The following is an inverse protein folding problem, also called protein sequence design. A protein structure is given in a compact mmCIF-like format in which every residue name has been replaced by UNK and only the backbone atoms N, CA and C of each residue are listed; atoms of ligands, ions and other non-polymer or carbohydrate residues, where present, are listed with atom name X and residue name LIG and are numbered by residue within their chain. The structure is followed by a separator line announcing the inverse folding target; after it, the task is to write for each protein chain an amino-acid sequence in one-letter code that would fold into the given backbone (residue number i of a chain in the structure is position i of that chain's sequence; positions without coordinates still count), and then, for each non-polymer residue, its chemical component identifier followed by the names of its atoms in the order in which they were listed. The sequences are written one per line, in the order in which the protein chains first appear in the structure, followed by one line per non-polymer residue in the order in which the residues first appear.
data_IF_572639590272
#
_entry.id   IF_572639590272
#
_cell.length_a   1.000
_cell.length_b   1.000
_cell.length_c   1.000
_cell.angle_alpha   90.00
_cell.angle_beta   90.00
_cell.angle_gamma   90.00
#
_symmetry.space_group_name_H-M   'P 1'
#
loop_
_entity.id
_entity.type
_entity.pdbx_description
1 polymer ?
#
# COMPACT_ATOMS: atom_id res chain seq x y z
N UNK A 1 -40.22 -13.48 12.64
CA UNK A 1 -41.50 -14.71 14.08
C UNK A 1 -41.15 -15.81 13.68
N UNK A 2 -41.25 -17.15 13.95
CA UNK A 2 -41.30 -18.11 13.43
C UNK A 2 -42.80 -17.93 13.31
N UNK A 3 -42.80 -18.85 12.43
CA UNK A 3 -44.89 -19.39 12.24
C UNK A 3 -45.04 -20.50 13.47
N UNK A 4 -46.54 -19.55 13.89
CA UNK A 4 -47.02 -20.76 15.37
C UNK A 4 -46.20 -20.61 17.25
N UNK A 5 -45.13 -20.09 16.61
CA UNK A 5 -44.03 -19.92 18.03
C UNK A 5 -44.31 -17.93 18.17
N UNK A 6 -44.83 -17.77 18.61
CA UNK A 6 -45.37 -16.12 19.08
C UNK A 6 -44.35 -15.87 20.25
N UNK A 7 -43.90 -14.55 19.87
CA UNK A 7 -43.15 -14.20 21.35
C UNK A 7 -43.06 -12.42 21.10
N UNK A 8 -43.52 -11.68 21.57
CA UNK A 8 -43.88 -10.08 21.95
C UNK A 8 -42.40 -9.48 22.68
N UNK A 9 -41.49 -10.45 23.08
CA UNK A 9 -40.59 -9.64 23.79
C UNK A 9 -39.79 -8.86 22.82
N UNK A 10 -39.77 -7.24 23.53
CA UNK A 10 -38.81 -5.96 22.88
C UNK A 10 -38.24 -5.12 24.00
N UNK A 11 -36.85 -5.37 23.85
CA UNK A 11 -36.06 -4.73 24.66
C UNK A 11 -36.30 -3.32 24.73
N UNK A 12 -36.84 -2.19 23.77
CA UNK A 12 -36.84 -0.83 23.43
C UNK A 12 -38.36 -0.60 24.34
N UNK A 13 -39.00 -1.49 24.89
CA UNK A 13 -40.22 -1.67 25.87
C UNK A 13 -39.87 -1.13 27.27
N UNK A 14 -38.58 -2.08 27.68
CA UNK A 14 -38.25 -1.87 29.30
C UNK A 14 -38.75 -2.66 29.77
N UNK A 15 -39.50 -3.43 29.51
CA UNK A 15 -40.65 -4.47 30.43
C UNK A 15 -39.08 -5.58 31.28
N UNK A 16 -39.29 -5.64 32.68
CA UNK A 16 -38.33 -6.06 33.38
C UNK A 16 -39.08 -7.27 33.91
N UNK A 17 -40.21 -7.75 33.65
CA UNK A 17 -40.72 -8.68 34.65
C UNK A 17 -42.32 -9.10 33.89
N UNK A 18 -42.48 -10.28 33.69
CA UNK A 18 -43.76 -10.92 33.59
C UNK A 18 -44.77 -10.78 34.91
N UNK A 19 -46.03 -10.06 34.89
CA UNK A 19 -46.96 -10.47 36.09
C UNK A 19 -48.35 -10.80 36.02
N UNK A 20 -48.03 -12.42 36.13
CA UNK A 20 -49.16 -12.97 36.20
C UNK A 20 -50.31 -13.01 36.92
N UNK A 21 -51.84 -12.57 36.50
CA UNK A 21 -53.07 -12.59 37.32
C UNK A 21 -53.49 -13.47 37.52
N UNK A 22 -53.88 -13.27 38.78
CA UNK A 22 -54.81 -14.59 39.66
C UNK A 22 -56.03 -15.04 38.65
N UNK A 23 -56.22 -16.05 38.16
CA UNK A 23 -57.76 -16.45 37.83
C UNK A 23 -57.29 -16.61 35.99
N UNK A 24 -56.74 -15.93 35.76
CA UNK A 24 -56.18 -15.27 34.31
C UNK A 24 -55.42 -16.73 33.59
N UNK A 25 -56.25 -17.10 32.18
CA UNK A 25 -55.21 -18.39 31.55
C UNK A 25 -53.64 -18.07 31.14
N UNK A 26 -52.46 -18.22 30.90
CA UNK A 26 -51.48 -18.79 31.20
C UNK A 26 -51.79 -18.62 29.51
N UNK A 27 -50.96 -17.43 28.78
CA UNK A 27 -50.16 -17.65 27.29
C UNK A 27 -49.28 -18.89 26.93
N UNK A 28 -49.58 -19.30 26.07
CA UNK A 28 -47.54 -20.01 25.41
C UNK A 28 -46.87 -18.81 24.95
N UNK A 29 -47.03 -17.89 24.56
CA UNK A 29 -46.29 -16.27 24.37
C UNK A 29 -45.36 -15.86 25.34
N UNK A 30 -46.33 -16.14 26.58
CA UNK A 30 -45.50 -15.50 27.67
C UNK A 30 -44.41 -16.48 28.18
N UNK A 31 -44.53 -17.79 27.93
CA UNK A 31 -43.37 -18.52 28.66
C UNK A 31 -42.34 -18.33 27.33
N UNK A 32 -42.50 -17.82 26.23
CA UNK A 32 -41.55 -17.46 25.23
C UNK A 32 -40.59 -16.26 25.55
N UNK A 33 -41.63 -15.09 26.36
CA UNK A 33 -41.33 -13.97 26.42
C UNK A 33 -40.08 -13.81 27.94
N UNK A 34 -40.84 -14.74 28.96
CA UNK A 34 -39.63 -14.74 30.22
C UNK A 34 -38.22 -15.73 29.76
N UNK A 35 -38.08 -16.30 28.49
CA UNK A 35 -36.77 -17.19 28.56
C UNK A 35 -36.00 -15.79 27.70
N UNK A 36 -37.04 -15.06 26.66
CA UNK A 36 -36.34 -13.65 26.43
C UNK A 36 -35.61 -12.65 27.06
N UNK A 37 -36.40 -12.44 27.91
CA UNK A 37 -35.89 -11.58 29.14
C UNK A 37 -34.65 -11.79 29.54
N UNK A 38 -34.89 -13.38 30.63
CA UNK A 38 -33.90 -13.77 30.91
C UNK A 38 -32.60 -13.74 30.10
N UNK A 39 -32.81 -14.39 28.62
CA UNK A 39 -31.49 -14.57 27.53
C UNK A 39 -30.83 -13.03 27.50
N UNK A 40 -31.98 -11.98 27.50
CA UNK A 40 -31.57 -10.21 27.23
C UNK A 40 -30.74 -9.97 28.27
N UNK A 41 -30.68 -10.22 29.38
CA UNK A 41 -30.22 -9.78 30.98
C UNK A 41 -28.58 -10.44 30.78
N UNK A 42 -28.88 -11.83 30.52
CA UNK A 42 -27.37 -12.83 30.68
C UNK A 42 -27.10 -12.09 29.56
N UNK A 43 -27.34 -12.13 28.35
CA UNK A 43 -26.53 -11.14 27.26
C UNK A 43 -25.51 -9.92 27.85
N UNK A 44 -26.61 -8.87 28.15
CA UNK A 44 -26.07 -7.38 28.80
C UNK A 44 -25.09 -7.79 29.88
N UNK A 45 -25.01 -8.63 30.93
CA UNK A 45 -23.50 -8.89 31.74
C UNK A 45 -22.89 -9.99 30.83
N UNK A 46 -22.58 -10.08 29.72
CA UNK A 46 -21.69 -11.24 28.84
C UNK A 46 -21.58 -10.00 28.23
N UNK A 47 -21.92 -9.15 27.21
CA UNK A 47 -21.45 -8.62 26.33
C UNK A 47 -20.75 -7.01 27.45
N UNK A 48 -20.77 -7.28 28.65
CA UNK A 48 -19.51 -6.23 29.07
C UNK A 48 -18.39 -6.68 29.10
N UNK A 49 -18.10 -8.03 29.19
CA UNK A 49 -17.15 -9.13 29.30
C UNK A 49 -16.57 -9.60 28.10
N UNK A 50 -16.93 -9.81 27.48
CA UNK A 50 -17.06 -10.37 25.98
C UNK A 50 -17.17 -9.62 24.86
N UNK A 51 -16.86 -10.12 23.31
CA UNK A 51 -17.01 -9.59 22.14
C UNK A 51 -17.02 -10.84 21.46
N UNK A 52 -18.66 -10.92 20.00
CA UNK A 52 -19.18 -11.38 19.28
C UNK A 52 -17.57 -11.56 18.62
N UNK A 53 -17.44 -13.32 18.75
CA UNK A 53 -15.78 -13.93 18.07
C UNK A 53 -14.89 -14.26 19.34
N UNK A 54 -14.96 -13.63 20.24
CA UNK A 54 -14.20 -14.14 21.37
C UNK A 54 -14.03 -15.68 22.29
N UNK A 55 -12.38 -15.91 21.71
CA UNK A 55 -12.47 -17.03 22.43
C UNK A 55 -12.30 -17.48 23.67
N UNK A 56 -13.09 -18.25 24.01
CA UNK A 56 -12.97 -18.91 25.62
C UNK A 56 -12.12 -19.81 25.85
N UNK A 57 -12.60 -20.40 25.02
CA UNK A 57 -11.37 -21.93 25.12
C UNK A 57 -10.77 -22.60 23.94
N UNK A 58 -10.23 -23.01 23.93
CA UNK A 58 -9.70 -24.17 22.99
C UNK A 58 -9.19 -23.21 21.53
N UNK A 59 -9.93 -24.04 20.29
CA UNK A 59 -9.99 -23.10 19.33
C UNK A 59 -9.26 -22.53 18.66
N UNK A 60 -7.66 -23.52 18.66
CA UNK A 60 -6.53 -22.61 18.31
C UNK A 60 -6.61 -23.26 16.91
N UNK A 61 -5.81 -21.77 16.03
CA UNK A 61 -5.68 -22.14 14.58
C UNK A 61 -4.50 -22.64 14.65
N UNK A 62 -4.33 -23.39 13.31
CA UNK A 62 -3.22 -23.52 12.90
C UNK A 62 -3.19 -23.59 11.24
N UNK A 63 -2.23 -22.58 10.48
CA UNK A 63 -2.37 -22.33 8.88
C UNK A 63 -1.08 -22.38 8.50
N UNK A 64 -1.05 -23.16 7.33
CA UNK A 64 0.09 -23.30 6.61
C UNK A 64 0.20 -22.64 5.55
N UNK A 65 1.34 -21.55 5.42
CA UNK A 65 1.37 -20.03 5.17
C UNK A 65 1.24 -20.21 3.16
N UNK A 66 1.76 -21.61 2.74
CA UNK A 66 2.16 -21.66 1.25
C UNK A 66 1.12 -22.86 0.52
N UNK A 67 0.18 -23.13 1.61
CA UNK A 67 -1.08 -23.81 0.72
C UNK A 67 -2.37 -23.82 1.16
N UNK A 68 -2.59 -22.36 2.17
CA UNK A 68 -3.63 -21.93 2.96
C UNK A 68 -4.28 -22.93 3.66
N UNK A 69 -3.61 -24.74 3.66
CA UNK A 69 -4.50 -24.84 5.05
C UNK A 69 -4.51 -24.87 6.54
N UNK A 70 -5.62 -24.69 6.56
CA UNK A 70 -6.34 -24.06 8.11
C UNK A 70 -6.45 -25.62 8.92
N UNK A 71 -6.08 -25.30 9.83
CA UNK A 71 -6.39 -26.47 10.93
C UNK A 71 -7.18 -25.85 12.62
N UNK A 72 -8.43 -26.06 12.84
CA UNK A 72 -8.62 -25.61 13.96
C UNK A 72 -8.97 -26.55 15.02
N UNK A 73 -8.54 -26.37 16.01
CA UNK A 73 -8.84 -27.30 17.14
C UNK A 73 -10.67 -27.11 17.80
N UNK A 74 -11.34 -28.07 18.27
CA UNK A 74 -12.45 -27.90 18.85
C UNK A 74 -12.40 -27.03 20.29
N UNK A 75 -13.48 -26.06 20.21
CA UNK A 75 -13.59 -24.84 21.59
C UNK A 75 -15.04 -23.78 21.88
N UNK A 76 -14.59 -23.41 22.25
CA UNK A 76 -15.65 -22.31 22.81
C UNK A 76 -15.48 -20.98 22.45
N UNK A 77 -16.41 -20.48 21.87
CA UNK A 77 -16.73 -19.42 20.80
C UNK A 77 -17.65 -18.52 21.72
N UNK A 78 -17.01 -17.05 22.33
CA UNK A 78 -18.75 -16.12 22.53
C UNK A 78 -19.51 -15.70 21.41
N UNK A 79 -20.80 -15.15 21.24
CA UNK A 79 -21.41 -15.13 20.24
C UNK A 79 -22.60 -14.97 20.25
N UNK A 80 -23.34 -13.37 20.43
CA UNK A 80 -25.04 -13.75 20.51
C UNK A 80 -25.05 -13.61 22.41
N UNK A 81 -24.52 -13.48 22.63
CA UNK A 81 -25.01 -13.45 24.26
C UNK A 81 -24.60 -14.25 24.83
N UNK A 82 -23.75 -15.55 24.33
CA UNK A 82 -23.95 -16.99 24.60
C UNK A 82 -22.74 -17.59 24.44
N UNK A 83 -22.02 -18.47 25.83
CA UNK A 83 -20.34 -19.35 25.21
C UNK A 83 -21.01 -20.44 24.61
N UNK A 84 -20.74 -21.02 23.08
CA UNK A 84 -21.25 -21.80 22.30
C UNK A 84 -19.58 -22.66 22.53
N UNK A 85 -19.83 -23.75 21.72
CA UNK A 85 -19.29 -25.07 21.53
C UNK A 85 -18.94 -24.51 19.94
N UNK A 86 -17.74 -24.65 19.17
CA UNK A 86 -17.15 -25.16 17.86
C UNK A 86 -16.37 -26.49 17.53
N UNK A 87 -16.87 -27.49 16.59
CA UNK A 87 -16.56 -28.05 16.44
C UNK A 87 -15.03 -28.22 15.57
N UNK A 88 -13.97 -29.37 16.01
CA UNK A 88 -12.71 -28.93 15.19
C UNK A 88 -13.15 -29.33 13.28
N UNK A 89 -12.05 -28.28 12.84
CA UNK A 89 -12.39 -28.19 11.66
C UNK A 89 -11.26 -28.05 10.50
N UNK A 90 -11.01 -28.25 9.55
CA UNK A 90 -9.61 -28.41 8.34
C UNK A 90 -10.39 -27.83 7.17
N UNK A 91 -9.95 -27.09 6.79
CA UNK A 91 -9.99 -26.34 5.26
C UNK A 91 -9.25 -25.77 4.67
N UNK A 92 -9.42 -25.24 3.27
CA UNK A 92 -8.02 -24.08 2.55
C UNK A 92 -8.72 -23.17 2.43
N UNK A 93 -8.18 -21.87 2.27
CA UNK A 93 -8.51 -20.26 2.30
C UNK A 93 -7.24 -19.90 1.52
N UNK A 94 -7.74 -18.90 0.61
CA UNK A 94 -6.64 -18.09 -0.20
C UNK A 94 -5.70 -17.54 0.25
N UNK A 95 -4.71 -17.82 0.31
CA UNK A 95 -3.26 -16.96 0.49
C UNK A 95 -2.91 -15.86 0.46
N UNK A 96 -3.22 -15.10 -1.02
CA UNK A 96 -3.32 -13.77 -0.92
C UNK A 96 -4.42 -13.17 -0.54
N UNK A 97 -4.12 -11.89 -0.33
CA UNK A 97 -4.88 -10.96 0.23
C UNK A 97 -5.08 -11.42 1.98
N UNK A 98 -6.67 -10.10 2.10
CA UNK A 98 -6.49 -10.50 3.97
C UNK A 98 -7.77 -11.38 3.76
N UNK A 99 -8.07 -12.41 4.81
CA UNK A 99 -9.03 -13.71 5.05
C UNK A 99 -9.11 -13.05 6.60
N UNK A 100 -11.06 -13.40 6.25
CA UNK A 100 -11.07 -13.36 8.02
C UNK A 100 -11.94 -15.19 8.00
N UNK A 101 -11.13 -15.99 9.11
CA UNK A 101 -11.49 -16.84 9.33
C UNK A 101 -12.40 -17.25 10.77
N UNK A 102 -13.60 -17.41 10.52
CA UNK A 102 -14.26 -17.23 11.72
C UNK A 102 -15.69 -18.64 12.10
N UNK A 103 -16.90 -18.43 12.75
CA UNK A 103 -17.98 -19.12 12.94
C UNK A 103 -19.23 -18.57 12.08
N UNK A 104 -19.81 -19.87 11.57
CA UNK A 104 -20.95 -19.42 10.59
C UNK A 104 -22.19 -20.04 11.65
N UNK A 105 -22.98 -19.22 12.09
CA UNK A 105 -24.21 -19.22 12.97
C UNK A 105 -25.69 -19.62 12.63
N UNK A 106 -25.94 -20.67 12.23
CA UNK A 106 -27.46 -20.99 12.31
C UNK A 106 -28.73 -21.32 13.37
N UNK A 107 -29.80 -21.20 13.11
CA UNK A 107 -30.68 -21.76 13.45
C UNK A 107 -31.68 -22.08 13.29
N UNK A 108 -32.34 -23.24 14.12
CA UNK A 108 -33.65 -24.34 12.62
C UNK A 108 -34.05 -24.59 14.17
N UNK A 109 -35.66 -24.68 13.94
CA UNK A 109 -36.67 -25.36 14.87
C UNK A 109 -36.76 -26.97 14.53
N UNK A 110 -36.91 -27.60 15.72
CA UNK A 110 -37.35 -29.00 15.77
C UNK A 110 -38.33 -29.14 16.45
N UNK A 111 -39.31 -29.63 16.12
CA UNK A 111 -40.23 -30.20 16.10
C UNK A 111 -40.47 -31.73 16.05
N UNK A 112 -41.69 -32.29 16.78
CA UNK A 112 -41.97 -33.56 17.20
C UNK A 112 -41.88 -34.41 15.59
N UNK A 113 -41.51 -34.04 14.15
CA UNK A 113 -41.60 -34.63 13.28
C UNK A 113 -39.98 -34.96 12.66
N UNK A 114 -38.99 -34.16 13.76
CA UNK A 114 -37.58 -34.23 13.39
C UNK A 114 -37.33 -35.18 14.42
N UNK A 115 -37.89 -34.80 15.65
CA UNK A 115 -37.99 -35.61 17.15
C UNK A 115 -39.22 -36.16 18.17
N UNK A 116 -39.41 -37.66 17.51
CA UNK A 116 -40.31 -37.88 18.15
C UNK A 116 -40.59 -37.84 19.57
N UNK A 117 -39.41 -37.75 20.13
CA UNK A 117 -39.08 -37.65 21.69
C UNK A 117 -39.75 -35.82 22.41
N UNK A 118 -40.02 -35.13 21.30
CA UNK A 118 -40.68 -34.02 21.76
C UNK A 118 -42.30 -34.50 22.23
N UNK A 119 -42.87 -35.77 21.94
CA UNK A 119 -43.96 -35.90 21.85
C UNK A 119 -44.74 -36.03 24.05
N UNK A 120 -45.68 -35.93 23.97
CA UNK A 120 -46.16 -36.11 25.64
C UNK A 120 -45.94 -37.44 25.65
N UNK A 121 -45.14 -38.75 26.52
CA UNK A 121 -44.85 -39.99 26.79
C UNK A 121 -46.00 -40.22 27.94
N UNK A 122 -46.43 -39.54 28.50
CA UNK A 122 -47.23 -40.43 29.39
C UNK A 122 -48.57 -40.58 29.17
N UNK A 123 -48.63 -42.32 29.29
CA UNK A 123 -49.63 -42.75 28.81
C UNK A 123 -50.83 -42.82 29.87
N UNK A 124 -51.89 -42.90 29.26
CA UNK A 124 -53.19 -42.61 29.84
C UNK A 124 -53.96 -41.18 30.04
N UNK A 125 -52.73 -40.08 29.67
CA UNK A 125 -53.22 -38.58 29.49
C UNK A 125 -54.06 -38.54 28.29
N UNK A 126 -54.89 -37.48 28.74
CA UNK A 126 -55.59 -36.83 27.31
C UNK A 126 -54.58 -36.47 26.64
N UNK A 127 -53.75 -35.92 26.29
CA UNK A 127 -52.08 -35.41 25.66
C UNK A 127 -51.49 -36.28 24.70
N UNK A 128 -51.57 -37.61 25.35
CA UNK A 128 -50.52 -38.47 25.26
C UNK A 128 -50.08 -38.81 23.68
N UNK A 129 -49.40 -38.40 23.41
CA UNK A 129 -48.83 -38.50 21.71
C UNK A 129 -48.36 -37.40 21.29
N UNK A 130 -49.54 -36.08 22.14
CA UNK A 130 -49.43 -35.05 21.35
C UNK A 130 -48.11 -34.25 21.20
N UNK A 131 -48.09 -33.17 20.48
CA UNK A 131 -46.70 -32.51 20.13
C UNK A 131 -46.39 -31.71 21.06
N UNK A 132 -45.21 -31.96 21.51
CA UNK A 132 -44.75 -30.93 22.91
C UNK A 132 -44.10 -29.37 22.43
N UNK A 133 -43.41 -28.71 22.90
CA UNK A 133 -42.79 -27.59 22.48
C UNK A 133 -41.82 -27.63 21.64
N UNK A 134 -41.79 -26.88 20.05
CA UNK A 134 -40.95 -26.78 19.88
C UNK A 134 -39.27 -26.68 20.24
N UNK A 135 -37.91 -26.89 19.39
CA UNK A 135 -36.77 -26.36 20.15
C UNK A 135 -36.24 -26.05 19.10
N UNK A 136 -35.48 -24.50 19.32
CA UNK A 136 -34.23 -23.94 19.25
C UNK A 136 -33.11 -24.82 19.21
N UNK A 137 -32.58 -25.43 17.84
CA UNK A 137 -31.28 -25.70 17.77
C UNK A 137 -30.44 -24.26 17.32
N UNK A 138 -29.04 -24.32 17.89
CA UNK A 138 -28.37 -23.48 17.34
C UNK A 138 -27.04 -24.18 16.73
N UNK A 139 -26.55 -23.84 15.75
CA UNK A 139 -25.11 -24.48 15.34
C UNK A 139 -24.30 -24.01 14.79
N UNK A 140 -23.23 -23.83 15.26
CA UNK A 140 -21.44 -23.20 14.60
C UNK A 140 -21.03 -24.22 13.87
N UNK A 141 -20.38 -23.80 12.65
CA UNK A 141 -19.71 -24.30 12.03
C UNK A 141 -18.60 -23.08 11.41
N UNK A 142 -17.07 -23.62 11.59
CA UNK A 142 -16.02 -22.57 10.96
C UNK A 142 -16.56 -22.61 9.48
N UNK A 143 -15.56 -21.45 8.97
CA UNK A 143 -16.13 -20.87 7.42
C UNK A 143 -14.81 -19.81 7.89
N UNK A 144 -14.76 -19.27 6.23
CA UNK A 144 -13.99 -18.04 6.15
C UNK A 144 -14.69 -16.83 4.69
N UNK A 145 -14.14 -16.09 4.77
CA UNK A 145 -14.77 -15.18 3.80
C UNK A 145 -13.63 -14.17 3.81
N UNK A 146 -13.20 -13.48 2.02
CA UNK A 146 -12.07 -12.57 1.94
C UNK A 146 -12.15 -11.79 0.94
N UNK A 147 -11.81 -11.06 0.79
CA UNK A 147 -11.26 -10.31 -0.81
C UNK A 147 -12.66 -10.74 -1.94
N UNK A 148 -14.08 -10.16 -1.02
CA UNK A 148 -15.05 -10.25 -2.66
C UNK A 148 -15.16 -11.96 -2.62
N UNK A 149 -14.77 -12.94 -1.98
CA UNK A 149 -15.23 -14.62 -2.26
C UNK A 149 -15.38 -15.08 -0.65
N UNK A 150 -16.16 -16.21 -0.52
CA UNK A 150 -16.25 -16.69 0.84
C UNK A 150 -16.41 -18.44 0.36
N UNK A 151 -16.47 -19.19 1.59
CA UNK A 151 -16.77 -20.42 1.96
C UNK A 151 -17.90 -20.99 0.79
N UNK A 152 -18.66 -19.99 0.94
CA UNK A 152 -20.51 -20.32 -0.07
C UNK A 152 -21.07 -20.98 1.08
N UNK A 153 -21.09 -21.62 2.65
CA UNK A 153 -21.47 -22.10 3.53
C UNK A 153 -22.76 -21.24 3.92
N UNK A 154 -24.33 -21.59 4.21
CA UNK A 154 -24.95 -20.77 4.67
C UNK A 154 -24.83 -20.45 6.52
N UNK A 155 -25.51 -19.12 6.86
CA UNK A 155 -25.35 -18.66 8.15
C UNK A 155 -24.65 -17.64 8.28
N UNK A 156 -24.95 -16.53 9.43
CA UNK A 156 -24.54 -15.83 9.69
C UNK A 156 -22.91 -15.52 9.98
N UNK A 157 -22.06 -14.93 9.41
CA UNK A 157 -20.70 -15.08 9.61
C UNK A 157 -20.02 -13.71 10.49
N UNK A 158 -18.89 -14.68 11.53
CA UNK A 158 -18.74 -13.86 12.74
C UNK A 158 -17.21 -14.33 12.73
N UNK A 159 -16.66 -13.07 12.34
CA UNK A 159 -14.94 -13.06 12.55
C UNK A 159 -14.40 -13.82 13.64
N UNK A 160 -13.28 -14.53 13.58
CA UNK A 160 -12.49 -15.16 14.84
C UNK A 160 -11.01 -14.63 14.55
N UNK A 161 -10.50 -15.17 13.34
CA UNK A 161 -9.46 -14.50 13.11
C UNK A 161 -9.28 -13.80 11.69
N UNK A 162 -8.23 -13.19 12.13
CA UNK A 162 -7.50 -12.46 10.61
C UNK A 162 -6.33 -13.00 10.32
N UNK A 163 -6.28 -13.41 8.47
CA UNK A 163 -5.17 -13.71 8.17
C UNK A 163 -4.57 -12.50 7.06
N UNK A 164 -3.53 -12.37 6.63
CA UNK A 164 -3.01 -11.54 5.74
C UNK A 164 -2.00 -12.19 4.88
N UNK A 165 -2.38 -12.22 3.80
CA UNK A 165 -1.05 -13.36 2.74
C UNK A 165 -0.94 -14.45 3.51
N UNK A 166 -1.94 -15.62 4.09
CA UNK A 166 -1.69 -16.70 4.74
C UNK A 166 -0.94 -16.60 5.48
N UNK A 167 -0.77 -15.69 6.35
CA UNK A 167 -0.19 -15.63 7.53
C UNK A 167 -1.12 -15.31 9.03
N UNK A 168 -1.50 -15.77 10.17
CA UNK A 168 -2.42 -15.10 11.53
C UNK A 168 -1.97 -13.56 11.73
N UNK A 169 -2.66 -12.81 11.80
CA UNK A 169 -2.94 -11.60 11.89
C UNK A 169 -3.41 -11.50 13.21
N UNK A 170 -2.30 -10.93 14.07
CA UNK A 170 -2.87 -10.55 15.23
C UNK A 170 -4.01 -11.41 16.34
N UNK A 171 -4.06 -12.32 17.30
CA UNK A 171 -5.11 -12.69 18.21
C UNK A 171 -5.42 -11.91 18.60
N UNK A 172 -6.34 -11.18 18.44
CA UNK A 172 -7.26 -10.61 20.26
C UNK A 172 -7.38 -10.72 21.00
N UNK A 173 -7.07 -10.44 21.98
CA UNK A 173 -7.04 -11.01 23.76
C UNK A 173 -8.98 -10.68 23.99
N UNK A 174 -9.46 -11.44 24.61
CA UNK A 174 -10.84 -11.14 24.84
C UNK A 174 -10.81 -10.10 25.98
N UNK A 175 -11.58 -9.38 25.82
CA UNK A 175 -11.36 -8.00 26.88
C UNK A 175 -11.74 -8.70 28.12
N UNK A 176 -11.04 -8.95 28.68
CA UNK A 176 -10.83 -9.31 30.17
C UNK A 176 -11.24 -7.77 31.18
N UNK A 177 -12.61 -7.18 31.74
CA UNK A 177 -12.75 -6.48 32.38
C UNK A 177 -12.14 -4.75 32.18
N UNK A 178 -13.28 -4.76 30.92
CA UNK A 178 -12.45 -3.52 30.57
C UNK A 178 -11.73 -1.89 31.02
N UNK A 179 -12.74 -1.28 32.44
CA UNK A 179 -12.27 -0.52 33.12
C UNK A 179 -10.75 -0.94 33.94
N UNK A 180 -10.88 -1.98 33.87
CA UNK A 180 -9.50 -2.39 35.21
C UNK A 180 -8.30 -2.46 34.46
N UNK A 181 -8.52 -2.86 32.91
CA UNK A 181 -7.57 -3.53 32.01
C UNK A 181 -7.57 -1.96 31.43
N UNK A 182 -8.18 -1.25 30.98
CA UNK A 182 -7.67 0.22 30.53
C UNK A 182 -7.18 1.04 31.46
N UNK A 183 -7.42 0.76 32.87
CA UNK A 183 -6.59 1.43 34.13
C UNK A 183 -5.10 1.15 34.06
N UNK A 184 -4.93 -0.20 34.24
CA UNK A 184 -3.56 -0.62 34.21
C UNK A 184 -2.64 -0.52 32.97
N UNK A 185 -3.62 -0.84 31.65
CA UNK A 185 -2.83 -0.50 30.38
C UNK A 185 -2.59 1.56 30.70
N UNK A 186 -3.53 2.36 30.63
CA UNK A 186 -2.73 3.58 31.40
C UNK A 186 -1.89 3.83 31.75
N UNK A 187 -1.84 3.38 33.01
CA UNK A 187 -0.80 3.20 34.25
C UNK A 187 0.71 3.02 33.69
N UNK A 188 0.39 1.87 33.05
CA UNK A 188 1.85 1.05 32.22
C UNK A 188 2.72 2.44 30.62
N UNK A 189 1.48 2.46 30.38
CA UNK A 189 1.79 3.82 29.79
C UNK A 189 2.32 5.02 30.10
N UNK A 190 1.55 5.73 30.89
CA UNK A 190 2.39 6.51 31.82
C UNK A 190 3.06 6.84 32.33
N UNK A 191 3.78 5.52 32.84
CA UNK A 191 4.98 4.81 33.24
C UNK A 191 6.59 4.97 32.50
N UNK A 192 6.00 4.27 31.34
CA UNK A 192 7.22 3.29 30.70
C UNK A 192 6.98 3.52 28.86
N UNK A 193 5.66 4.56 28.49
CA UNK A 193 5.20 4.55 27.18
C UNK A 193 5.29 3.59 26.47
N UNK A 194 5.74 3.50 25.27
CA UNK A 194 5.32 2.57 24.18
C UNK A 194 6.91 1.92 24.31
N UNK A 195 6.78 0.43 24.13
CA UNK A 195 7.71 -0.53 24.31
C UNK A 195 8.30 -1.93 23.35
N UNK A 196 9.28 -2.13 22.90
CA UNK A 196 9.46 -3.20 22.45
C UNK A 196 9.48 -4.64 23.89
N UNK A 197 9.10 -5.23 24.27
CA UNK A 197 9.43 -6.32 25.10
C UNK A 197 10.52 -7.52 24.60
N UNK A 198 10.36 -7.94 22.98
CA UNK A 198 11.05 -9.14 23.04
C UNK A 198 10.84 -8.99 21.32
N UNK A 199 12.08 -9.35 20.49
CA UNK A 199 12.03 -9.57 19.36
C UNK A 199 12.01 -8.31 18.64
N UNK A 200 10.91 -8.32 17.21
CA UNK A 200 10.22 -6.91 16.46
C UNK A 200 11.34 -6.73 15.54
N UNK A 201 12.85 -6.84 15.39
CA UNK A 201 14.11 -6.81 14.69
C UNK A 201 13.63 -6.09 13.16
N UNK A 202 13.58 -5.35 12.85
CA UNK A 202 14.02 -5.08 11.51
C UNK A 202 15.07 -5.65 10.30
N UNK A 203 14.89 -6.17 9.34
CA UNK A 203 16.06 -6.21 8.44
C UNK A 203 15.80 -6.31 6.95
N UNK A 204 16.81 -5.49 6.41
CA UNK A 204 16.63 -5.58 4.64
C UNK A 204 17.31 -6.61 4.14
N UNK A 205 16.19 -7.28 3.60
CA UNK A 205 16.27 -8.70 2.47
C UNK A 205 17.15 -8.24 1.40
N UNK A 206 16.38 -7.49 0.11
CA UNK A 206 16.93 -7.51 -1.15
C UNK A 206 16.22 -6.38 -1.67
N UNK A 207 16.84 -5.80 -2.41
CA UNK A 207 15.75 -5.29 -3.63
C UNK A 207 15.53 -5.59 -4.84
N UNK A 208 13.67 -5.53 -5.26
CA UNK A 208 13.35 -6.45 -5.94
C UNK A 208 13.47 -5.69 -7.38
N UNK A 209 14.03 -5.63 -7.98
CA UNK A 209 14.50 -5.31 -9.17
C UNK A 209 13.19 -4.99 -10.36
N UNK A 210 12.51 -6.21 -10.39
CA UNK A 210 11.46 -6.48 -11.47
C UNK A 210 9.87 -5.42 -10.93
N UNK A 211 9.88 -5.80 -9.65
CA UNK A 211 9.15 -4.95 -8.66
C UNK A 211 9.44 -3.70 -8.60
N UNK A 212 10.45 -3.07 -7.91
CA UNK A 212 10.88 -1.80 -8.07
C UNK A 212 10.83 -1.74 -5.96
N UNK A 213 10.80 -2.87 -5.60
CA UNK A 213 10.75 -2.50 -4.42
C UNK A 213 11.86 -3.20 -3.28
N UNK A 214 11.80 -2.60 -2.15
CA UNK A 214 12.39 -2.83 -1.12
C UNK A 214 11.68 -4.09 -0.42
N UNK A 215 12.74 -4.97 -0.14
CA UNK A 215 12.26 -6.03 0.85
C UNK A 215 12.93 -6.43 2.42
N UNK A 216 11.95 -5.76 3.29
CA UNK A 216 12.47 -5.77 4.41
C UNK A 216 11.65 -7.21 5.21
N UNK A 217 12.65 -7.95 6.31
CA UNK A 217 11.70 -8.58 7.20
C UNK A 217 11.29 -8.16 8.94
N UNK A 218 10.22 -7.87 8.90
CA UNK A 218 10.23 -7.90 10.11
C UNK A 218 9.80 -9.18 11.38
N UNK A 219 10.91 -8.97 12.35
CA UNK A 219 10.74 -10.52 13.19
C UNK A 219 9.19 -10.85 14.19
N UNK A 220 9.30 -12.01 14.15
CA UNK A 220 8.21 -11.92 15.59
C UNK A 220 9.10 -11.69 16.84
N UNK A 221 7.69 -11.30 17.62
CA UNK A 221 7.93 -10.59 18.92
C UNK A 221 6.64 -9.85 19.67
N UNK A 222 7.07 -9.11 20.66
CA UNK A 222 6.06 -8.62 21.59
C UNK A 222 6.99 -7.12 21.71
N UNK A 223 5.16 -6.40 21.70
CA UNK A 223 5.75 -4.78 22.46
C UNK A 223 4.54 -4.42 23.26
N UNK A 224 4.58 -3.47 23.84
CA UNK A 224 3.48 -2.64 24.15
C UNK A 224 3.20 -1.27 23.70
N UNK A 225 1.88 -1.01 23.64
CA UNK A 225 1.34 0.13 22.86
C UNK A 225 -0.11 0.77 23.75
N UNK A 226 -0.02 2.23 23.96
CA UNK A 226 -0.54 2.49 23.87
C UNK A 226 -1.02 1.77 26.12
N UNK A 227 -0.07 1.01 26.08
CA UNK A 227 -0.24 -0.03 27.86
C UNK A 227 -1.00 -1.32 27.04
N UNK A 228 -1.09 -1.27 26.54
CA UNK A 228 -1.68 -2.97 25.47
C UNK A 228 -0.53 -3.71 24.77
N UNK A 229 -0.52 -4.84 25.31
CA UNK A 229 0.45 -5.92 24.99
C UNK A 229 -0.18 -6.55 23.43
N UNK A 230 1.20 -6.30 22.16
CA UNK A 230 1.19 -7.08 21.16
C UNK A 230 1.70 -7.62 21.09
N UNK A 231 1.53 -8.95 20.32
CA UNK A 231 2.34 -9.84 19.80
C UNK A 231 1.80 -10.21 18.30
N UNK A 232 3.24 -10.47 17.91
CA UNK A 232 3.26 -10.87 16.42
C UNK A 232 3.72 -12.41 16.59
N UNK A 233 3.14 -13.44 16.21
CA UNK A 233 3.19 -14.88 16.32
C UNK A 233 4.78 -15.55 15.40
N UNK A 234 4.66 -14.68 14.27
CA UNK A 234 5.73 -14.95 12.80
C UNK A 234 6.40 -13.92 12.46
N UNK A 235 7.35 -14.15 11.66
CA UNK A 235 7.78 -13.04 10.70
C UNK A 235 6.84 -12.96 9.83
N UNK A 236 7.59 -11.45 9.23
CA UNK A 236 6.27 -10.69 8.20
C UNK A 236 7.29 -10.33 6.94
N UNK A 237 7.04 -10.61 5.60
CA UNK A 237 8.29 -9.92 4.83
C UNK A 237 7.12 -8.54 4.69
N UNK A 238 8.00 -7.25 4.23
CA UNK A 238 7.58 -5.96 4.03
C UNK A 238 7.89 -5.67 2.67
N UNK A 239 7.44 -5.36 1.50
CA UNK A 239 7.65 -4.83 0.57
C UNK A 239 7.31 -3.26 0.50
N UNK A 240 8.19 -2.44 0.28
CA UNK A 240 7.98 -0.93 0.19
C UNK A 240 8.47 -0.26 -1.31
N UNK A 241 7.50 0.22 -2.13
CA UNK A 241 8.17 0.70 -3.50
C UNK A 241 8.82 1.61 -3.07
N UNK A 242 10.33 1.63 -4.28
CA UNK A 242 11.08 2.80 -4.43
C UNK A 242 10.65 4.16 -4.82
N UNK A 243 9.89 4.99 -4.53
CA UNK A 243 9.36 6.06 -4.46
C UNK A 243 10.05 7.50 -4.20
N UNK A 244 11.20 7.83 -4.60
CA UNK A 244 12.17 8.92 -4.13
C UNK A 244 11.57 10.44 -4.51
N UNK A 245 11.04 11.21 -3.64
CA UNK A 245 10.89 12.29 -4.10
C UNK A 245 12.11 12.88 -5.23
N UNK A 246 11.69 13.85 -5.77
CA UNK A 246 12.73 14.59 -7.05
C UNK A 246 12.62 15.88 -6.97
N UNK A 247 13.97 16.47 -6.94
CA UNK A 247 14.35 18.25 -7.17
C UNK A 247 14.82 17.91 -8.49
N UNK A 248 14.37 19.50 -9.22
CA UNK A 248 14.79 19.68 -10.71
C UNK A 248 16.44 20.31 -10.71
N UNK A 249 16.86 20.09 -11.16
CA UNK A 249 18.06 21.10 -11.17
C UNK A 249 17.77 21.88 -12.94
N UNK A 250 18.25 23.13 -12.90
CA UNK A 250 18.25 23.49 -14.86
C UNK A 250 19.57 24.25 -14.48
N UNK A 251 19.94 24.14 -15.89
CA UNK A 251 21.02 24.40 -16.53
C UNK A 251 22.28 24.66 -16.16
N UNK A 252 22.78 23.12 -15.52
CA UNK A 252 23.67 22.99 -14.72
C UNK A 252 25.04 22.91 -15.93
N UNK A 253 26.03 23.63 -15.83
CA UNK A 253 26.70 24.41 -17.05
C UNK A 253 27.92 23.26 -16.51
N UNK A 254 28.44 22.70 -18.15
CA UNK A 254 29.47 21.93 -18.00
C UNK A 254 30.55 22.11 -19.38
N UNK A 255 31.87 21.88 -19.21
CA UNK A 255 32.10 22.12 -20.55
C UNK A 255 33.02 20.80 -20.97
N UNK A 256 32.48 20.80 -22.26
CA UNK A 256 32.73 19.99 -22.45
C UNK A 256 34.29 19.68 -23.55
N UNK A 257 34.52 18.17 -22.77
CA UNK A 257 36.04 18.04 -22.69
C UNK A 257 36.10 16.87 -23.34
N UNK A 258 36.52 16.01 -24.97
CA UNK A 258 36.59 15.06 -25.33
C UNK A 258 37.77 14.49 -24.72
N UNK A 259 37.38 12.63 -24.13
CA UNK A 259 38.50 11.80 -24.09
C UNK A 259 39.36 11.22 -25.00
N UNK A 260 38.92 11.64 -26.25
CA UNK A 260 40.12 11.52 -27.55
C UNK A 260 39.18 10.28 -28.14
N UNK A 261 37.48 10.07 -28.15
CA UNK A 261 36.95 9.20 -28.41
C UNK A 261 35.64 9.83 -29.41
N UNK A 262 35.64 11.37 -29.52
CA UNK A 262 34.69 12.19 -29.43
C UNK A 262 33.52 12.15 -28.53
N UNK A 263 33.64 11.80 -27.58
CA UNK A 263 32.81 11.84 -25.96
C UNK A 263 33.00 12.28 -24.83
N UNK A 264 32.09 12.33 -24.22
CA UNK A 264 32.73 12.87 -22.54
C UNK A 264 31.52 11.68 -21.62
N UNK A 265 32.41 11.57 -20.60
CA UNK A 265 31.32 11.00 -19.37
C UNK A 265 31.20 12.23 -18.89
N UNK A 266 29.93 12.85 -18.69
CA UNK A 266 29.50 13.63 -17.49
C UNK A 266 29.05 13.46 -16.25
N UNK A 267 29.30 13.77 -15.50
CA UNK A 267 28.94 13.45 -13.82
C UNK A 267 28.51 14.88 -13.89
N UNK A 268 26.97 14.71 -12.97
CA UNK A 268 26.36 15.40 -12.45
C UNK A 268 26.85 16.44 -11.01
N UNK A 269 26.74 17.07 -10.60
CA UNK A 269 27.10 17.79 -9.30
C UNK A 269 26.10 17.25 -7.91
N UNK A 270 24.84 16.62 -8.43
CA UNK A 270 23.72 16.39 -7.71
C UNK A 270 23.11 15.02 -7.61
N UNK A 271 24.12 13.92 -7.66
CA UNK A 271 23.50 12.51 -7.80
C UNK A 271 22.72 11.91 -6.46
N UNK A 272 21.88 10.90 -6.55
CA UNK A 272 21.37 10.24 -8.01
C UNK A 272 21.04 10.63 -8.82
N UNK A 273 21.35 10.51 -10.05
CA UNK A 273 20.26 10.80 -11.32
C UNK A 273 19.19 10.32 -11.46
N UNK A 274 17.98 10.41 -11.56
CA UNK A 274 16.82 10.35 -12.17
C UNK A 274 16.15 10.23 -13.37
N UNK A 275 16.49 11.46 -13.85
CA UNK A 275 16.08 11.45 -15.30
C UNK A 275 17.24 12.79 -15.86
N UNK A 276 17.07 12.70 -17.13
CA UNK A 276 17.70 14.05 -17.81
C UNK A 276 16.47 13.92 -18.66
N UNK A 277 16.28 15.76 -18.31
CA UNK A 277 15.44 16.28 -18.80
C UNK A 277 15.50 16.86 -20.35
N UNK A 278 16.47 17.44 -20.38
CA UNK A 278 17.03 18.13 -21.65
C UNK A 278 19.06 18.39 -21.39
N UNK A 279 19.19 18.54 -22.42
CA UNK A 279 20.77 18.46 -22.71
C UNK A 279 20.91 19.68 -23.53
N UNK A 280 21.39 20.88 -23.57
CA UNK A 280 21.65 21.65 -24.71
C UNK A 280 23.22 21.91 -24.83
N UNK A 281 23.23 21.86 -26.19
CA UNK A 281 24.84 21.43 -26.56
C UNK A 281 24.80 22.23 -27.83
N UNK A 282 26.16 22.89 -27.73
CA UNK A 282 27.20 23.44 -29.46
C UNK A 282 27.47 22.33 -30.28
N UNK A 283 26.43 22.33 -31.07
CA UNK A 283 27.05 20.76 -32.54
C UNK A 283 27.54 22.03 -33.56
N UNK A 284 28.60 20.74 -34.09
CA UNK A 284 28.82 21.77 -35.72
C UNK A 284 29.05 20.78 -36.47
N UNK A 285 27.85 21.52 -38.10
CA UNK A 285 27.41 20.96 -39.01
C UNK A 285 27.91 21.74 -40.36
N UNK A 286 28.21 20.93 -41.13
CA UNK A 286 28.46 21.12 -42.51
C UNK A 286 27.49 21.09 -43.35
N UNK A 287 27.05 21.82 -44.04
CA UNK A 287 25.74 21.47 -45.24
C UNK A 287 25.66 22.50 -46.65
N UNK A 288 25.16 21.54 -47.78
CA UNK A 288 25.23 22.29 -48.88
C UNK A 288 23.90 23.08 -48.98
N UNK A 289 23.99 24.22 -48.92
CA UNK A 289 23.14 25.75 -49.20
C UNK A 289 23.06 26.09 -50.75
N UNK A 290 21.53 26.04 -51.02
CA UNK A 290 21.16 26.76 -52.69
C UNK A 290 21.25 28.22 -52.48
N UNK A 291 22.12 28.85 -53.17
CA UNK A 291 22.27 30.39 -52.89
C UNK A 291 20.82 30.73 -54.06
N UNK A 292 19.97 32.22 -53.22
CA UNK A 292 19.00 32.57 -53.61
C UNK A 292 19.18 33.11 -55.33
N UNK A 293 17.87 33.42 -56.02
CA UNK A 293 17.42 33.35 -57.39
C UNK A 293 18.43 34.78 -57.91
N UNK A 294 18.62 35.21 -56.82
CA UNK A 294 19.31 37.28 -57.29
C UNK A 294 20.68 37.57 -56.27
N UNK A 295 21.48 38.00 -56.73
CA UNK A 295 22.40 39.14 -56.07
C UNK A 295 21.93 39.64 -54.70
N UNK A 296 22.71 39.29 -53.93
CA UNK A 296 22.48 39.96 -52.49
C UNK A 296 21.41 38.61 -51.30
N UNK A 297 20.96 37.55 -52.22
CA UNK A 297 20.00 37.22 -51.36
C UNK A 297 20.09 36.85 -49.80
N UNK A 298 19.39 36.31 -49.24
CA UNK A 298 19.24 35.74 -48.11
C UNK A 298 19.11 33.64 -48.31
N UNK A 299 20.11 32.98 -47.34
CA UNK A 299 20.14 31.68 -47.63
C UNK A 299 19.62 31.17 -46.40
N UNK A 300 18.79 30.21 -45.88
CA UNK A 300 18.59 30.17 -44.65
C UNK A 300 19.20 28.65 -44.77
N UNK A 301 19.46 28.43 -43.29
CA UNK A 301 20.51 27.53 -42.71
C UNK A 301 19.61 26.24 -42.41
N UNK A 302 19.26 25.04 -42.33
CA UNK A 302 18.71 24.62 -41.62
C UNK A 302 18.42 23.79 -40.05
N UNK A 303 19.41 24.20 -39.73
CA UNK A 303 19.50 23.96 -38.16
C UNK A 303 19.13 25.53 -37.25
N UNK A 304 18.17 25.68 -36.42
CA UNK A 304 18.05 26.83 -35.56
C UNK A 304 19.15 27.60 -34.63
N UNK A 305 18.81 28.61 -34.67
CA UNK A 305 19.74 29.09 -33.30
C UNK A 305 21.35 28.78 -33.63
N UNK A 306 21.94 29.39 -34.71
CA UNK A 306 23.01 29.39 -35.11
C UNK A 306 23.82 29.93 -34.28
N UNK A 307 24.64 30.14 -33.77
CA UNK A 307 25.85 30.58 -32.73
C UNK A 307 27.20 31.19 -33.37
N UNK A 308 27.92 30.75 -34.43
CA UNK A 308 28.84 30.83 -35.51
C UNK A 308 28.83 30.01 -36.74
N UNK A 309 29.13 30.99 -37.95
CA UNK A 309 29.76 30.24 -39.21
C UNK A 309 30.91 30.40 -38.81
N UNK A 310 31.21 29.27 -39.58
CA UNK A 310 33.12 28.94 -39.28
C UNK A 310 33.67 29.05 -40.25
N UNK A 311 33.33 28.81 -41.39
CA UNK A 311 33.29 28.44 -43.55
C UNK A 311 32.55 28.39 -43.88
N UNK A 312 32.43 29.57 -44.95
CA UNK A 312 31.52 29.37 -46.02
C UNK A 312 32.51 29.23 -47.38
N UNK A 313 32.19 28.39 -48.04
CA UNK A 313 32.87 27.66 -49.66
C UNK A 313 32.06 27.54 -50.93
N UNK A 314 32.92 27.64 -51.82
CA UNK A 314 32.29 26.91 -52.95
C UNK A 314 33.28 26.34 -54.25
N UNK A 315 33.80 25.56 -54.27
CA UNK A 315 35.16 25.10 -54.85
C UNK A 315 36.49 25.08 -53.79
N UNK A 316 37.00 25.28 -54.83
CA UNK A 316 38.31 26.50 -53.69
C UNK A 316 38.22 27.77 -53.28
N UNK A 317 36.61 28.59 -53.57
CA UNK A 317 36.63 29.99 -52.94
C UNK A 317 36.36 29.64 -51.39
N UNK A 318 37.09 30.39 -50.34
CA UNK A 318 36.26 31.18 -49.38
C UNK A 318 36.31 32.34 -49.08
N UNK A 319 34.75 32.49 -48.73
CA UNK A 319 33.96 33.91 -48.37
C UNK A 319 34.27 34.32 -47.48
N UNK A 320 34.37 36.03 -46.93
CA UNK A 320 34.96 36.36 -46.32
C UNK A 320 33.89 36.86 -45.17
N UNK A 321 33.57 36.49 -43.82
CA UNK A 321 32.09 37.46 -43.12
C UNK A 321 32.65 38.80 -42.94
N UNK A 322 31.73 39.34 -42.90
CA UNK A 322 31.81 41.09 -42.94
C UNK A 322 32.26 41.69 -44.42
N UNK A 323 32.77 41.16 -45.22
CA UNK A 323 33.34 41.39 -46.05
C UNK A 323 32.03 41.13 -47.54
N UNK A 324 31.98 39.57 -47.43
CA UNK A 324 31.53 39.04 -48.48
C UNK A 324 30.27 38.67 -48.38
N UNK A 325 29.72 38.48 -47.12
CA UNK A 325 28.47 38.01 -45.94
C UNK A 325 28.29 38.10 -44.83
N UNK A 326 27.20 38.56 -44.34
CA UNK A 326 26.65 38.69 -42.96
C UNK A 326 25.52 37.47 -42.50
N UNK A 327 25.67 37.10 -41.44
CA UNK A 327 25.28 36.16 -40.50
C UNK A 327 23.88 37.08 -39.91
N UNK A 328 22.57 37.07 -40.29
CA UNK A 328 21.23 37.12 -39.44
C UNK A 328 20.45 36.54 -39.17
N UNK A 329 20.22 35.89 -37.68
CA UNK A 329 19.90 34.82 -37.39
C UNK A 329 20.49 33.34 -37.50
N UNK A 330 19.37 32.98 -38.42
CA UNK A 330 20.27 31.44 -38.81
C UNK A 330 20.08 31.99 -40.58
N UNK A 331 20.38 32.97 -40.70
CA UNK A 331 20.45 32.95 -42.45
C UNK A 331 22.01 33.76 -42.61
N UNK A 332 22.44 32.92 -44.03
CA UNK A 332 23.42 34.21 -44.59
C UNK A 332 23.12 35.12 -45.87
N UNK A 333 23.28 36.40 -45.11
CA UNK A 333 23.14 37.20 -45.83
C UNK A 333 24.19 37.79 -47.07
N UNK A 334 23.88 37.47 -47.82
CA UNK A 334 24.82 38.44 -49.07
C UNK A 334 24.52 39.82 -49.37
N UNK A 335 23.96 40.59 -48.68
CA UNK A 335 23.87 41.80 -49.03
C UNK A 335 25.01 43.01 -49.04
N UNK A 336 26.63 42.67 -47.49
CA UNK A 336 27.00 43.67 -48.02
C UNK A 336 28.15 43.89 -49.77
N UNK A 337 27.48 42.78 -50.47
CA UNK A 337 27.86 43.01 -51.67
C UNK A 337 29.28 42.86 -52.35
N UNK A 338 30.27 42.21 -51.37
CA UNK A 338 31.11 41.34 -51.87
C UNK A 338 31.49 40.34 -53.19
N UNK A 339 32.36 39.13 -52.59
CA UNK A 339 32.15 38.39 -53.96
C UNK A 339 31.03 37.25 -53.05
N UNK A 340 30.66 37.08 -54.39
CA UNK A 340 29.54 35.85 -53.65
C UNK A 340 29.10 34.32 -54.66
N UNK A 341 28.46 33.35 -54.31
CA UNK A 341 27.95 32.45 -55.10
C UNK A 341 26.99 32.81 -56.30
N UNK A 342 27.33 32.22 -57.70
CA UNK A 342 25.84 32.60 -58.33
C UNK A 342 24.95 32.22 -58.27
N UNK A 343 24.21 33.29 -58.30
CA UNK A 343 22.12 32.90 -58.25
C UNK A 343 22.24 31.38 -58.30
N UNK A 344 21.06 31.06 -57.84
CA UNK A 344 21.13 29.77 -57.98
C UNK A 344 22.05 28.45 -58.23
N UNK A 345 23.31 28.71 -57.47
CA UNK A 345 24.36 27.59 -57.07
C UNK A 345 24.17 27.12 -55.84
N UNK A 346 24.67 26.14 -55.70
CA UNK A 346 25.37 25.66 -54.04
C UNK A 346 26.59 26.04 -53.77
N UNK A 347 26.66 25.90 -52.53
CA UNK A 347 28.16 26.44 -51.66
C UNK A 347 27.77 25.72 -50.31
N UNK A 348 29.11 25.31 -49.66
CA UNK A 348 28.99 24.74 -48.27
C UNK A 348 28.97 25.95 -47.32
N UNK A 349 28.34 25.04 -46.23
CA UNK A 349 28.25 26.23 -44.66
C UNK A 349 28.43 25.46 -43.88
N UNK A 350 29.70 25.75 -43.27
CA UNK A 350 30.21 25.16 -41.71
C UNK A 350 29.91 26.03 -40.56
N UNK A 351 28.90 25.28 -39.58
CA UNK A 351 28.31 26.83 -38.72
C UNK A 351 28.19 25.92 -37.31
N UNK A 352 28.12 26.57 -35.89
CA UNK A 352 27.77 25.57 -35.21
C UNK A 352 26.46 26.36 -34.22
N UNK A 353 25.93 25.31 -34.12
CA UNK A 353 24.01 25.79 -33.33
C UNK A 353 24.09 24.89 -32.28
N UNK A 354 22.78 25.68 -31.73
CA UNK A 354 22.80 24.88 -30.19
C UNK A 354 21.49 23.59 -30.42
N UNK A 355 21.72 22.64 -30.06
CA UNK A 355 21.10 21.55 -29.91
C UNK A 355 20.68 21.07 -28.84
N UNK A 356 19.36 20.10 -28.61
CA UNK A 356 18.99 19.21 -27.71
C UNK A 356 19.45 17.91 -28.04
N UNK A 357 20.26 17.59 -27.06
CA UNK A 357 20.72 16.30 -27.14
C UNK A 357 20.47 14.94 -26.33
N UNK A 358 19.90 13.85 -26.85
CA UNK A 358 19.62 12.66 -26.14
C UNK A 358 21.10 11.78 -25.49
N UNK A 359 21.26 11.71 -24.35
CA UNK A 359 22.54 11.44 -23.08
C UNK A 359 22.53 9.80 -23.91
N UNK A 360 23.25 8.78 -23.67
CA UNK A 360 23.89 7.24 -24.15
C UNK A 360 23.98 7.08 -22.15
N UNK A 361 24.55 5.63 -21.90
CA UNK A 361 24.96 5.35 -20.79
C UNK A 361 24.46 5.89 -19.71
N UNK A 362 23.37 5.78 -19.17
CA UNK A 362 22.56 6.35 -18.29
C UNK A 362 23.04 5.62 -17.00
N UNK A 363 23.64 6.68 -15.91
CA UNK A 363 23.90 6.26 -14.17
C UNK A 363 23.95 6.58 -13.22
N UNK A 364 23.65 5.97 -11.85
CA UNK A 364 23.08 7.31 -11.10
C UNK A 364 23.82 8.58 -10.91
N UNK A 365 25.53 8.59 -11.44
CA UNK A 365 26.12 9.67 -11.28
C UNK A 365 26.62 10.23 -12.55
N UNK A 366 26.04 9.99 -13.53
CA UNK A 366 25.57 11.11 -14.55
C UNK A 366 25.64 9.97 -16.04
N UNK A 367 26.20 10.00 -17.03
CA UNK A 367 25.92 9.98 -18.64
C UNK A 367 27.04 10.32 -19.83
N UNK A 368 26.65 9.94 -20.79
CA UNK A 368 27.85 9.65 -21.97
C UNK A 368 27.16 11.17 -22.78
N UNK A 369 27.44 11.43 -23.61
CA UNK A 369 27.46 12.79 -24.79
C UNK A 369 28.75 12.50 -25.88
N UNK A 370 28.18 12.89 -27.09
CA UNK A 370 28.45 12.65 -28.21
C UNK A 370 28.36 13.50 -28.95
N UNK A 371 29.16 14.02 -30.25
CA UNK A 371 28.91 15.08 -31.08
C UNK A 371 28.97 16.31 -30.78
N UNK A 372 29.20 17.17 -29.69
CA UNK A 372 29.54 18.13 -28.87
C UNK A 372 30.99 19.21 -29.52
N UNK A 373 30.87 20.07 -29.29
CA UNK A 373 31.78 20.68 -30.15
C UNK A 373 33.01 20.71 -28.78
N UNK A 374 34.40 20.35 -28.93
CA UNK A 374 35.24 20.67 -28.11
C UNK A 374 35.03 22.01 -27.74
N UNK A 375 35.30 22.23 -26.03
CA UNK A 375 35.35 23.16 -25.25
C UNK A 375 34.36 24.21 -24.98
N UNK A 376 33.07 23.82 -25.66
CA UNK A 376 31.93 24.37 -25.53
C UNK A 376 31.15 24.41 -24.21
N UNK A 377 30.13 24.94 -23.41
CA UNK A 377 29.60 24.69 -22.82
C UNK A 377 28.36 24.24 -22.87
N UNK A 378 27.86 22.87 -22.45
CA UNK A 378 26.71 22.62 -22.20
C UNK A 378 25.54 22.69 -20.89
N UNK A 379 24.58 23.30 -20.78
CA UNK A 379 23.47 23.16 -20.35
C UNK A 379 22.96 22.37 -19.95
N UNK A 380 22.72 21.68 -19.08
CA UNK A 380 21.66 20.28 -18.22
C UNK A 380 21.11 20.59 -17.69
N UNK A 381 19.50 20.24 -17.92
CA UNK A 381 18.21 19.81 -17.14
C UNK A 381 18.33 18.50 -16.60
N UNK A 382 18.19 18.51 -15.10
CA UNK A 382 17.49 16.84 -14.77
C UNK A 382 16.94 17.22 -13.32
N UNK A 383 16.56 15.82 -13.16
CA UNK A 383 15.85 15.43 -11.68
C UNK A 383 17.05 14.70 -10.95
N UNK A 384 17.49 14.41 -9.73
CA UNK A 384 17.92 13.96 -9.08
C UNK A 384 17.08 13.37 -7.74
N UNK A 385 17.33 12.55 -7.02
CA UNK A 385 16.55 12.04 -6.08
C UNK A 385 16.93 12.15 -4.79
N UNK A 386 15.76 12.84 -3.93
CA UNK A 386 16.44 13.25 -2.95
C UNK A 386 16.62 12.13 -1.11
N UNK A 387 17.55 12.32 -0.87
CA UNK A 387 17.56 11.61 0.35
C UNK A 387 16.60 12.00 1.54
N UNK A 388 15.66 11.02 2.22
CA UNK A 388 15.09 10.65 2.62
C UNK A 388 14.85 9.99 4.15
N UNK A 389 14.69 9.96 5.28
CA UNK A 389 14.81 9.01 6.38
C UNK A 389 12.89 8.45 6.57
N UNK A 390 12.70 7.60 6.50
CA UNK A 390 11.49 6.98 6.84
C UNK A 390 11.53 5.74 7.94
N UNK A 391 10.45 6.13 8.22
CA UNK A 391 10.35 5.25 10.07
C UNK A 391 9.07 4.10 9.64
N UNK A 392 9.70 3.07 9.93
CA UNK A 392 8.69 1.45 10.59
C UNK A 392 8.32 1.50 11.44
N UNK A 393 6.57 2.12 11.66
CA UNK A 393 6.02 2.08 13.32
C UNK A 393 5.11 0.63 13.12
N UNK A 394 4.68 -0.27 14.18
CA UNK A 394 4.06 -0.81 14.73
C UNK A 394 2.74 -0.10 15.21
N UNK A 395 1.27 -0.49 14.98
CA UNK A 395 0.52 0.15 15.72
C UNK A 395 -0.13 -0.47 16.67
N UNK A 396 -1.16 -0.17 17.07
CA UNK A 396 -1.94 -1.09 18.17
C UNK A 396 -2.74 -2.24 17.82
N UNK A 397 -3.14 -2.63 16.61
CA UNK A 397 -3.48 -3.75 15.51
C UNK A 397 -2.65 -4.39 15.38
N UNK A 398 -1.06 -4.52 15.49
CA UNK A 398 0.17 -5.49 15.10
C UNK A 398 0.29 -5.22 14.17
N UNK A 399 -0.38 -4.08 13.20
CA UNK A 399 0.07 -4.08 11.75
C UNK A 399 1.76 -2.73 11.73
N UNK A 400 3.08 -3.36 10.53
CA UNK A 400 3.88 -2.36 10.53
C UNK A 400 3.57 -1.42 9.31
N UNK A 401 3.27 -0.41 9.43
CA UNK A 401 3.33 0.86 8.59
C UNK A 401 4.66 1.70 8.43
N UNK A 402 5.07 1.78 6.89
CA UNK A 402 6.08 3.00 6.46
C UNK A 402 5.49 4.76 7.03
N UNK A 403 5.97 5.09 8.00
CA UNK A 403 5.89 6.73 7.75
C UNK A 403 6.99 7.51 6.96
N UNK A 404 6.54 7.89 5.98
CA UNK A 404 7.02 8.73 5.20
C UNK A 404 8.37 9.86 5.30
N UNK A 405 9.66 9.99 5.83
CA UNK A 405 10.29 11.35 6.16
C UNK A 405 9.64 12.31 5.29
N UNK A 406 10.68 13.76 5.46
CA UNK A 406 10.77 14.55 5.05
C UNK A 406 12.30 14.79 3.73
N UNK A 407 11.66 14.21 2.81
CA UNK A 407 13.22 14.50 1.80
C UNK A 407 13.87 16.27 1.81
N UNK A 408 15.09 15.93 2.47
CA UNK A 408 16.03 17.07 2.15
C UNK A 408 17.25 16.49 1.59
N UNK A 409 17.82 17.99 1.42
CA UNK A 409 19.12 17.99 0.22
C UNK A 409 20.54 17.50 0.55
N UNK A 410 20.35 17.86 2.34
CA UNK A 410 21.69 17.57 3.62
C UNK A 410 20.70 17.20 4.68
N UNK A 411 20.92 15.52 5.61
CA UNK A 411 20.61 15.45 6.64
C UNK A 411 19.34 14.75 6.80
N UNK A 412 18.52 14.72 6.32
CA UNK A 412 17.26 14.67 6.31
C UNK A 412 16.95 13.92 7.85
N UNK A 413 16.34 14.59 8.25
CA UNK A 413 15.33 14.13 9.74
C UNK A 413 14.45 12.96 9.45
N UNK A 414 14.36 11.53 10.30
CA UNK A 414 13.28 11.10 10.27
C UNK A 414 12.00 11.71 11.13
N UNK A 415 10.75 11.75 9.91
CA UNK A 415 9.74 11.86 10.96
C UNK A 415 9.36 11.75 12.20
N UNK A 416 9.05 12.35 12.77
CA UNK A 416 8.07 12.09 14.30
C UNK A 416 6.81 10.95 14.34
N UNK A 417 7.42 9.64 15.45
CA UNK A 417 5.99 8.88 15.10
C UNK A 417 4.85 9.48 15.93
N UNK A 418 4.02 9.27 14.72
CA UNK A 418 2.55 9.18 15.84
C UNK A 418 2.01 8.50 17.37
N UNK A 419 1.86 9.46 17.82
CA UNK A 419 1.67 9.14 19.81
C UNK A 419 0.77 7.58 19.90
N UNK A 420 0.31 7.27 19.33
CA UNK A 420 -0.33 5.77 18.95
C UNK A 420 0.03 4.36 18.19
N UNK A 421 1.69 4.56 18.43
CA UNK A 421 2.48 4.46 17.74
C UNK A 421 3.83 3.85 17.59
N UNK A 422 4.17 2.70 18.09
CA UNK A 422 5.34 2.44 18.38
C UNK A 422 6.50 2.15 17.05
N UNK A 423 7.48 3.12 17.02
CA UNK A 423 8.76 3.10 16.28
C UNK A 423 9.34 1.97 16.29
N UNK A 424 9.87 0.91 14.98
CA UNK A 424 10.74 0.06 15.24
C UNK A 424 12.01 0.20 14.38
N UNK A 425 12.12 0.95 13.55
CA UNK A 425 13.35 1.06 13.14
C UNK A 425 13.19 2.40 11.90
N UNK A 426 14.43 2.95 11.68
CA UNK A 426 14.99 4.04 10.76
C UNK A 426 15.21 3.70 9.35
N UNK A 427 15.26 3.46 8.38
CA UNK A 427 15.23 3.17 7.02
C UNK A 427 15.55 4.87 6.15
N UNK A 428 16.92 4.71 6.05
CA UNK A 428 17.53 5.99 5.58
C UNK A 428 18.26 5.57 3.98
N UNK A 429 17.24 6.22 3.66
CA UNK A 429 17.41 6.50 1.67
C UNK A 429 18.15 7.00 1.18
N UNK A 430 19.32 6.61 0.71
CA UNK A 430 20.36 7.33 -0.02
C UNK A 430 19.90 7.34 -1.35
N UNK A 431 19.36 6.32 -1.72
CA UNK A 431 19.07 6.16 -3.39
C UNK A 431 20.36 5.56 -4.64
N UNK A 432 21.09 5.67 -3.75
CA UNK A 432 22.50 5.03 -4.57
C UNK A 432 22.23 3.52 -4.72
#
# INVERSE_FOLDING_TARGET
MLERYYNLFDPAQHYTQLLFRAGDGLQSRELNEIQSTLMHRLQGVADALLKDGDIVSGANLQIDADTGLVTLEAGRVYLRGAVRDVPAATFTVPVDGRVAVGVRFSTRTITELEDPNLREPAVGVRNYQEPGAGRLQETLTWGWEGAGTSDGQPGDFHAVYALDNGLLENRRQPPVLDGVVTSLARYDFDANGHYVTEGLGVRFLSLDADTHEHLFSVAEGRANIDGFKVERTQSQRLRLPIDPDLQRVSSEPQVFNDSGDGAMVVTINRPPLAQVLDIKVTQAKTETVAHGAFTGSRDVLTEPTVVAVLEVKQGGTTYAQGTDYKVVGDEIDWSPGGAEPAPGSSYQVTYQYIASLTPTHLTDTGFKVTGVVQGSTMYIDYQWKLPRVDVLALTADGQVERIKGISQVRNPIASTVPASRLALAEIAYDWK
#
